data_IF_669453905285
#
_entry.id   IF_669453905285
#
_cell.length_a   1.000
_cell.length_b   1.000
_cell.length_c   1.000
_cell.angle_alpha   90.00
_cell.angle_beta   90.00
_cell.angle_gamma   90.00
#
_symmetry.space_group_name_H-M   'P 1'
#
loop_
_entity.id
_entity.type
_entity.pdbx_description
1 polymer ?
#
# COMPACT_ATOMS: atom_id res chain seq x y z
N UNK A 1 -1.56 -10.48 16.13
CA UNK A 1 -2.85 -11.74 15.14
C UNK A 1 -3.37 -10.43 13.91
N UNK A 2 -2.85 -8.47 14.12
CA UNK A 2 -3.16 -7.85 12.99
C UNK A 2 -2.62 -8.10 11.42
N UNK A 3 -1.26 -8.34 11.73
CA UNK A 3 -0.74 -8.55 10.78
C UNK A 3 -0.98 -9.42 9.53
N UNK A 4 -2.29 -10.69 9.66
CA UNK A 4 -2.51 -11.64 9.26
C UNK A 4 -3.21 -11.12 7.98
N UNK A 5 -4.04 -9.92 8.53
CA UNK A 5 -4.80 -9.52 7.47
C UNK A 5 -4.50 -8.61 6.03
N UNK A 6 -3.41 -7.58 6.76
CA UNK A 6 -2.64 -6.82 5.72
C UNK A 6 -1.71 -6.98 5.08
N UNK A 7 -1.96 -7.31 3.42
CA UNK A 7 -1.92 -7.74 2.36
C UNK A 7 -2.46 -9.02 1.87
N UNK A 8 -3.12 -9.25 2.82
CA UNK A 8 -4.26 -10.09 2.44
C UNK A 8 -5.62 -9.81 1.58
N UNK A 9 -5.70 -8.48 1.71
CA UNK A 9 -6.94 -7.76 1.46
C UNK A 9 -6.63 -7.48 -0.25
N UNK A 10 -4.99 -6.89 -0.33
CA UNK A 10 -4.65 -6.81 -1.62
C UNK A 10 -4.70 -8.52 -2.42
N UNK A 11 -4.26 -9.19 -1.99
CA UNK A 11 -4.45 -10.59 -2.73
C UNK A 11 -5.53 -10.98 -2.94
N UNK A 12 -6.95 -10.64 -2.52
CA UNK A 12 -8.38 -11.09 -2.85
C UNK A 12 -8.69 -10.11 -3.86
N UNK A 13 -8.29 -8.44 -4.03
CA UNK A 13 -8.98 -8.02 -5.25
C UNK A 13 -7.82 -8.58 -6.41
N UNK A 14 -6.52 -8.57 -6.86
CA UNK A 14 -6.14 -9.40 -7.46
C UNK A 14 -7.02 -10.96 -7.72
N UNK A 15 -7.10 -11.46 -6.96
CA UNK A 15 -7.96 -12.75 -7.08
C UNK A 15 -9.35 -12.67 -8.06
N UNK A 16 -9.98 -11.53 -7.25
CA UNK A 16 -11.20 -11.09 -8.32
C UNK A 16 -11.10 -10.66 -9.52
N UNK A 17 -9.83 -9.41 -9.13
CA UNK A 17 -10.09 -8.40 -10.70
C UNK A 17 -8.71 -8.88 -11.77
N UNK A 18 -7.76 -9.63 -11.47
CA UNK A 18 -6.52 -10.25 -12.35
C UNK A 18 -6.80 -11.12 -12.85
N UNK A 19 -7.19 -12.30 -11.59
CA UNK A 19 -7.30 -13.67 -11.64
C UNK A 19 -8.45 -14.32 -11.91
N UNK A 20 -9.61 -14.04 -12.00
CA UNK A 20 -10.44 -14.17 -12.50
C UNK A 20 -11.00 -15.20 -11.73
N UNK A 21 -11.03 -15.55 -10.37
CA UNK A 21 -11.29 -16.02 -9.52
C UNK A 21 -9.84 -17.59 -9.68
N UNK A 22 -9.33 -17.70 -10.56
CA UNK A 22 -8.12 -18.73 -10.04
C UNK A 22 -7.04 -18.44 -9.36
N UNK A 23 -6.37 -19.82 -8.73
CA UNK A 23 -5.84 -19.69 -7.93
C UNK A 23 -4.58 -19.46 -8.56
N UNK A 24 -3.46 -18.71 -7.80
CA UNK A 24 -1.75 -18.79 -8.46
C UNK A 24 -1.50 -17.98 -7.07
N UNK A 25 -0.47 -18.69 -6.85
CA UNK A 25 0.82 -18.69 -6.19
C UNK A 25 1.27 -17.01 -5.82
N UNK A 26 0.48 -16.25 -4.96
CA UNK A 26 1.09 -14.90 -5.09
C UNK A 26 1.90 -14.42 -3.64
N UNK A 27 3.19 -13.27 -4.30
CA UNK A 27 3.76 -13.20 -3.38
C UNK A 27 3.51 -11.79 -3.20
N UNK A 28 3.10 -10.62 -2.08
CA UNK A 28 2.59 -9.32 -2.12
C UNK A 28 3.70 -9.07 -0.68
N UNK A 29 3.94 -7.78 -1.37
CA UNK A 29 4.94 -7.05 -0.88
C UNK A 29 4.08 -5.47 -0.54
N UNK A 30 3.35 -5.75 0.71
CA UNK A 30 3.07 -4.38 0.98
C UNK A 30 4.07 -3.29 1.78
N UNK A 31 4.02 -2.46 1.17
CA UNK A 31 4.62 -1.18 1.75
C UNK A 31 4.03 -0.45 2.14
N UNK A 32 4.03 -0.10 3.38
CA UNK A 32 3.30 1.06 4.44
C UNK A 32 3.58 1.88 5.16
N UNK A 33 3.10 2.34 5.97
CA UNK A 33 3.62 4.20 6.81
C UNK A 33 4.95 3.50 7.48
N UNK A 34 4.47 2.67 8.52
CA UNK A 34 5.52 2.33 9.55
C UNK A 34 6.03 0.77 9.51
N UNK A 35 5.43 0.16 8.46
CA UNK A 35 6.43 -1.40 8.43
C UNK A 35 6.01 -1.74 7.09
N UNK A 36 7.24 -2.55 6.70
CA UNK A 36 6.56 -2.95 5.02
C UNK A 36 6.31 -4.84 5.04
N UNK A 37 5.48 -5.39 4.98
CA UNK A 37 4.81 -6.95 4.82
C UNK A 37 4.86 -7.76 3.61
N UNK A 38 6.22 -9.13 4.64
CA UNK A 38 5.99 -10.19 3.17
C UNK A 38 4.56 -10.94 3.23
N UNK A 39 4.41 -11.09 2.67
CA UNK A 39 2.97 -12.07 2.29
C UNK A 39 3.19 -12.99 1.15
N UNK A 40 3.83 -14.54 1.31
CA UNK A 40 3.49 -15.39 0.39
C UNK A 40 2.12 -16.25 0.59
N UNK A 41 1.46 -16.17 -0.56
CA UNK A 41 0.21 -16.80 -0.32
C UNK A 41 0.12 -17.96 -1.68
N UNK A 42 0.11 -19.07 -1.22
CA UNK A 42 0.17 -20.31 -1.87
C UNK A 42 -0.83 -21.19 -1.26
N UNK A 43 -1.18 -21.91 -2.75
CA UNK A 43 -2.50 -22.56 -2.61
C UNK A 43 -3.91 -22.12 -1.98
N UNK A 44 -3.48 -20.43 -2.29
CA UNK A 44 -4.97 -19.38 -1.64
C UNK A 44 -5.13 -19.29 -0.26
N UNK A 45 -3.83 -19.90 0.87
CA UNK A 45 -3.47 -19.46 2.06
C UNK A 45 -2.68 -19.11 2.46
N UNK A 46 -2.46 -18.31 3.24
CA UNK A 46 -0.61 -17.59 3.63
C UNK A 46 0.23 -18.15 4.42
N UNK A 47 1.06 -18.25 3.78
CA UNK A 47 2.56 -19.09 3.94
C UNK A 47 2.93 -18.38 5.80
N UNK A 48 2.48 -18.93 6.56
CA UNK A 48 2.70 -18.05 8.09
C UNK A 48 3.95 -18.33 8.35
N UNK A 49 4.63 -19.13 7.65
CA UNK A 49 6.03 -19.82 8.30
C UNK A 49 7.00 -18.46 7.59
N UNK A 50 6.64 -17.87 6.47
CA UNK A 50 7.17 -17.08 6.28
C UNK A 50 6.63 -15.33 6.11
N UNK A 51 5.50 -15.84 6.18
CA UNK A 51 4.79 -13.95 6.38
C UNK A 51 5.32 -13.27 7.63
N UNK A 52 5.81 -12.06 7.30
CA UNK A 52 6.59 -11.37 8.36
C UNK A 52 5.84 -9.89 8.14
N UNK A 53 5.81 -9.21 8.94
CA UNK A 53 5.77 -7.46 9.18
C UNK A 53 6.69 -6.84 9.79
N UNK A 54 8.18 -6.12 8.93
CA UNK A 54 8.80 -5.69 8.95
C UNK A 54 8.91 -3.94 9.44
N UNK A 55 9.50 -3.47 10.54
CA UNK A 55 9.06 -2.24 11.21
C UNK A 55 10.21 -1.30 10.56
N UNK A 56 10.37 -1.41 9.14
CA UNK A 56 10.64 -0.39 8.09
C UNK A 56 9.85 0.45 7.48
N UNK A 57 8.95 1.00 7.42
CA UNK A 57 8.22 1.44 6.38
C UNK A 57 8.55 3.20 5.93
N UNK A 58 7.70 3.68 5.34
CA UNK A 58 8.50 5.19 4.45
C UNK A 58 8.23 6.32 5.75
N UNK A 59 8.05 6.12 6.86
CA UNK A 59 7.98 6.66 7.83
C UNK A 59 9.47 7.07 8.24
N UNK A 60 10.13 5.48 7.84
CA UNK A 60 11.73 5.83 8.56
C UNK A 60 12.73 6.28 7.55
N UNK A 61 12.13 6.47 6.43
CA UNK A 61 12.53 6.95 5.31
C UNK A 61 12.50 8.59 5.83
N UNK A 62 11.39 9.08 5.90
CA UNK A 62 10.80 10.37 5.82
C UNK A 62 11.77 11.26 7.14
N UNK A 63 11.36 10.33 8.40
CA UNK A 63 12.00 10.90 9.35
C UNK A 63 13.46 10.77 9.51
N UNK A 64 14.52 9.68 8.56
CA UNK A 64 15.84 10.13 8.62
C UNK A 64 16.20 11.22 7.56
N UNK A 65 15.57 11.48 6.39
CA UNK A 65 15.59 12.76 5.85
C UNK A 65 15.23 13.96 6.61
N UNK A 66 14.34 13.94 7.30
CA UNK A 66 13.99 15.27 8.20
C UNK A 66 15.43 15.13 9.42
N UNK A 67 15.95 14.08 9.97
CA UNK A 67 17.27 14.64 10.85
C UNK A 67 18.29 14.68 9.68
N UNK A 68 18.39 14.51 8.79
CA UNK A 68 19.41 14.97 7.56
C UNK A 68 19.38 16.32 7.93
N UNK A 69 18.13 17.18 7.13
CA UNK A 69 17.62 18.15 7.07
C UNK A 69 18.29 18.97 8.28
N UNK A 70 17.81 18.24 9.79
CA UNK A 70 18.24 19.49 10.94
C UNK A 70 19.61 19.21 11.03
N UNK A 71 19.97 18.42 10.92
CA UNK A 71 21.84 18.33 11.08
C UNK A 71 22.33 19.03 10.44
N UNK A 72 22.05 19.17 8.93
CA UNK A 72 22.66 19.83 7.59
C UNK A 72 22.04 21.87 8.18
N UNK A 73 21.12 22.06 8.49
CA UNK A 73 20.73 23.24 8.43
C UNK A 73 20.84 24.13 9.88
N UNK A 74 21.53 23.46 10.81
CA UNK A 74 22.12 24.34 12.16
C UNK A 74 20.83 24.85 13.28
N UNK A 75 19.39 24.42 12.50
CA UNK A 75 18.32 24.92 13.15
C UNK A 75 18.02 24.36 14.26
N UNK A 76 17.40 25.43 15.09
CA UNK A 76 17.08 24.88 16.30
C UNK A 76 15.61 23.95 16.43
N UNK A 77 14.63 24.40 15.04
CA UNK A 77 13.97 23.22 15.02
C UNK A 77 14.05 22.33 14.00
N UNK A 78 13.67 21.12 14.19
CA UNK A 78 13.68 19.78 13.08
C UNK A 78 12.50 20.35 12.15
N UNK A 79 12.55 20.39 11.31
CA UNK A 79 11.45 19.86 10.00
C UNK A 79 10.66 18.68 10.73
N UNK A 80 9.41 19.15 10.61
CA UNK A 80 8.47 17.75 10.88
C UNK A 80 8.42 17.16 9.83
N UNK A 81 8.62 15.72 9.49
CA UNK A 81 8.45 14.33 8.91
C UNK A 81 7.26 14.48 7.91
N UNK A 82 5.95 14.78 8.36
CA UNK A 82 4.82 15.06 7.71
C UNK A 82 4.96 16.05 6.60
N UNK A 83 5.80 16.95 6.36
CA UNK A 83 6.15 17.96 5.37
C UNK A 83 6.89 17.51 4.20
N UNK A 84 8.12 15.97 4.95
CA UNK A 84 8.48 15.66 3.59
C UNK A 84 7.34 14.44 2.89
N UNK A 85 6.29 13.53 3.53
CA UNK A 85 5.56 12.89 3.55
C UNK A 85 4.32 13.90 2.33
N UNK A 86 4.38 14.77 2.37
CA UNK A 86 3.60 15.50 1.81
C UNK A 86 3.94 15.76 0.39
N UNK A 87 5.29 16.13 -0.01
CA UNK A 87 6.55 16.02 -1.11
C UNK A 87 6.06 14.91 -2.43
N UNK A 88 6.57 13.52 -1.42
CA UNK A 88 6.52 12.26 -1.91
C UNK A 88 5.78 11.91 -2.62
N UNK A 89 4.30 12.31 -2.97
CA UNK A 89 3.46 11.90 -3.78
C UNK A 89 3.56 12.96 -5.02
N UNK A 90 4.12 14.06 -5.10
CA UNK A 90 4.08 14.83 -5.72
C UNK A 90 5.47 14.59 -6.65
N UNK A 91 6.36 14.09 -6.34
CA UNK A 91 7.61 13.72 -7.04
C UNK A 91 8.37 15.04 -6.42
N UNK A 92 8.28 16.05 -5.28
CA UNK A 92 8.88 17.17 -5.19
C UNK A 92 9.94 16.75 -3.68
N UNK A 93 11.22 16.94 -4.53
CA UNK A 93 12.63 16.78 -3.34
C UNK A 93 13.08 17.90 -2.90
N UNK A 94 12.52 19.11 -2.92
CA UNK A 94 12.46 20.29 -2.27
C UNK A 94 11.64 21.04 -1.62
N UNK A 95 12.77 21.41 -0.30
CA UNK A 95 11.98 21.38 0.98
C UNK A 95 12.25 22.83 1.32
N UNK A 96 11.35 24.23 1.57
CA UNK A 96 12.44 25.45 2.18
C UNK A 96 12.60 25.38 3.93
N UNK A 97 13.62 25.72 3.96
CA UNK A 97 14.14 25.26 5.23
C UNK A 97 14.34 27.17 5.98
N UNK A 98 13.92 27.23 7.09
CA UNK A 98 13.54 28.72 7.09
C UNK A 98 14.83 29.25 7.78
N UNK A 99 15.57 30.19 7.24
CA UNK A 99 16.82 30.51 7.63
C UNK A 99 18.31 30.10 7.02
N UNK A 100 17.86 29.07 5.96
CA UNK A 100 18.80 28.13 5.45
C UNK A 100 18.34 28.28 3.88
N UNK A 101 17.23 28.72 3.22
CA UNK A 101 16.87 28.55 2.32
C UNK A 101 16.50 26.81 1.78
N UNK A 102 16.64 26.50 -0.19
CA UNK A 102 15.54 25.32 -0.43
C UNK A 102 16.79 24.19 -0.12
N UNK A 103 16.56 23.23 0.23
CA UNK A 103 17.34 21.86 0.51
C UNK A 103 16.41 20.90 -0.22
N UNK A 104 17.34 20.62 -0.85
CA UNK A 104 17.06 19.27 -1.84
C UNK A 104 17.34 17.63 -1.71
N UNK A 105 16.33 17.35 -1.05
CA UNK A 105 16.87 16.11 -0.16
C UNK A 105 16.76 14.74 -1.09
N UNK A 106 16.81 14.90 -2.55
CA UNK A 106 16.41 13.55 -3.41
C UNK A 106 18.03 12.79 -2.75
N UNK A 107 18.91 12.90 -3.05
CA UNK A 107 20.32 12.12 -2.94
C UNK A 107 20.21 11.20 -1.82
N UNK A 108 19.10 11.63 -0.75
CA UNK A 108 18.95 11.32 1.02
C UNK A 108 17.78 9.82 0.56
N UNK A 109 16.70 10.72 0.07
CA UNK A 109 15.88 10.08 -0.62
C UNK A 109 16.27 8.60 -1.41
N UNK A 110 17.18 8.82 -2.29
CA UNK A 110 17.16 8.11 -3.42
C UNK A 110 18.34 6.59 -2.52
N UNK A 111 18.93 6.94 -2.11
CA UNK A 111 19.95 6.17 -0.76
C UNK A 111 18.86 5.19 0.25
N UNK A 112 18.25 5.79 0.95
CA UNK A 112 17.11 5.24 1.83
C UNK A 112 16.57 4.12 1.20
N UNK A 113 15.68 4.47 0.25
CA UNK A 113 15.14 3.98 -1.08
C UNK A 113 15.70 2.76 -1.56
N UNK A 114 17.12 2.70 -1.74
CA UNK A 114 17.80 1.67 -2.68
C UNK A 114 17.84 0.85 -1.30
N UNK A 115 18.36 1.39 -0.12
CA UNK A 115 18.47 0.23 1.39
C UNK A 115 17.48 -0.01 1.40
N UNK A 116 16.17 0.29 1.09
CA UNK A 116 14.85 -0.45 1.48
C UNK A 116 14.47 -1.55 0.63
N UNK A 117 14.66 -0.95 -0.99
CA UNK A 117 14.99 -2.51 -1.97
C UNK A 117 15.87 -3.42 -2.07
N UNK A 118 17.21 -3.08 -1.42
CA UNK A 118 17.82 -4.27 -1.37
C UNK A 118 17.25 -5.28 -0.24
N UNK A 119 17.12 -4.72 1.30
CA UNK A 119 16.70 -5.25 2.08
C UNK A 119 15.60 -6.23 1.64
N UNK A 120 14.06 -5.47 0.90
CA UNK A 120 13.42 -6.51 0.57
C UNK A 120 13.36 -7.31 -0.42
N UNK A 121 14.52 -7.23 -1.38
CA UNK A 121 15.10 -8.08 -2.08
C UNK A 121 15.51 -9.30 -1.76
N UNK A 122 16.77 -9.20 -0.79
CA UNK A 122 17.32 -10.27 -0.10
C UNK A 122 16.34 -11.08 0.64
N UNK A 123 14.88 -10.44 1.54
CA UNK A 123 13.89 -11.71 2.48
C UNK A 123 13.44 -12.09 1.02
N UNK A 124 12.63 -11.58 -0.08
CA UNK A 124 12.04 -12.67 -0.88
C UNK A 124 12.46 -13.45 -1.43
N UNK A 125 14.57 -13.31 -1.84
CA UNK A 125 15.11 -14.56 -2.37
C UNK A 125 15.12 -15.71 -1.56
N UNK A 126 15.57 -14.98 0.05
CA UNK A 126 15.13 -15.99 1.04
C UNK A 126 13.90 -16.87 1.09
N UNK A 127 13.28 -16.29 0.84
CA UNK A 127 11.67 -17.01 0.95
C UNK A 127 11.55 -17.84 -0.39
N UNK A 128 12.01 -17.09 -1.32
CA UNK A 128 11.55 -18.09 -2.59
C UNK A 128 12.74 -19.33 -2.38
N UNK A 129 13.74 -19.73 -2.05
CA UNK A 129 15.05 -20.71 -1.74
C UNK A 129 13.87 -21.37 -0.78
N UNK A 130 13.09 -20.62 0.40
CA UNK A 130 12.50 -21.59 1.33
C UNK A 130 11.36 -22.45 0.65
N UNK A 131 10.38 -21.61 0.24
CA UNK A 131 9.24 -22.27 -0.89
C UNK A 131 9.92 -23.20 -2.12
N UNK A 132 10.57 -22.78 -2.70
CA UNK A 132 11.46 -24.30 -3.93
C UNK A 132 11.92 -25.09 -2.74
N UNK A 133 12.45 -25.23 -2.11
CA UNK A 133 12.84 -26.50 -0.86
C UNK A 133 11.76 -27.23 -0.66
N UNK A 134 10.31 -26.75 -0.36
CA UNK A 134 9.19 -27.16 -0.32
C UNK A 134 8.55 -27.32 -1.77
N UNK A 135 9.06 -27.47 -2.11
CA UNK A 135 8.26 -27.90 -3.96
C UNK A 135 7.23 -26.81 -4.12
N UNK A 136 6.93 -25.62 -3.73
CA UNK A 136 6.08 -24.41 -4.01
C UNK A 136 7.04 -23.61 -4.37
N UNK A 137 6.33 -22.79 -5.62
CA UNK A 137 6.77 -21.55 -6.64
C UNK A 137 6.03 -20.47 -6.44
N UNK A 138 6.31 -19.61 -6.49
CA UNK A 138 5.60 -18.05 -6.94
C UNK A 138 4.93 -17.82 -8.28
N UNK A 139 4.19 -17.06 -8.79
CA UNK A 139 3.21 -17.09 -10.10
C UNK A 139 3.76 -15.55 -10.28
N UNK A 140 2.91 -14.96 -9.51
CA UNK A 140 3.09 -13.66 -9.51
C UNK A 140 3.35 -12.69 -7.92
N UNK A 141 4.15 -11.54 -8.39
CA UNK A 141 4.12 -10.61 -7.54
C UNK A 141 3.12 -9.56 -7.46
N UNK A 142 3.16 -9.32 -6.31
CA UNK A 142 2.13 -7.87 -6.56
C UNK A 142 3.10 -6.69 -5.02
N UNK A 143 3.00 -5.80 -5.54
CA UNK A 143 3.81 -4.86 -4.85
C UNK A 143 2.59 -3.28 -4.53
N UNK A 144 2.66 -3.15 -3.14
CA UNK A 144 1.24 -2.26 -2.94
C UNK A 144 1.58 -1.87 -1.65
N UNK A 145 0.36 -0.88 -1.25
CA UNK A 145 0.62 -0.16 -0.27
C UNK A 145 1.20 1.53 -0.56
N UNK A 146 1.45 2.40 0.66
CA UNK A 146 1.11 3.50 -0.02
C UNK A 146 3.05 3.90 -0.06
N UNK A 147 3.78 3.28 -0.06
CA UNK A 147 5.36 3.32 -0.37
C UNK A 147 5.11 2.97 -2.18
N UNK A 148 4.65 1.33 -2.29
CA UNK A 148 4.65 1.03 -3.51
C UNK A 148 5.33 1.73 -4.55
N UNK A 149 4.44 3.12 -5.17
CA UNK A 149 4.82 3.94 -5.99
C UNK A 149 6.45 4.62 -6.25
N UNK A 150 7.38 4.48 -5.07
CA UNK A 150 8.56 4.57 -5.09
C UNK A 150 9.57 3.66 -5.35
N UNK A 151 8.78 2.16 -4.91
CA UNK A 151 9.86 1.05 -4.83
C UNK A 151 9.60 0.30 -5.80
N UNK A 152 8.10 0.72 -6.46
CA UNK A 152 7.98 -0.42 -7.83
C UNK A 152 8.61 -0.92 -8.51
N UNK A 153 9.91 -0.15 -9.53
CA UNK A 153 10.03 -0.27 -10.14
C UNK A 153 11.73 -0.85 -9.63
N UNK A 154 12.33 -0.59 -8.98
CA UNK A 154 13.15 -1.19 -8.53
C UNK A 154 13.13 -2.66 -8.17
N UNK A 155 12.50 -3.12 -7.10
CA UNK A 155 11.63 -4.16 -6.83
C UNK A 155 11.22 -4.98 -8.27
N UNK A 156 10.83 -4.73 -8.98
CA UNK A 156 10.09 -5.35 -10.21
C UNK A 156 11.64 -5.35 -11.18
N UNK A 157 12.76 -4.74 -11.35
CA UNK A 157 13.54 -4.84 -11.66
C UNK A 157 14.90 -6.03 -11.32
N UNK A 158 14.85 -6.12 -9.71
CA UNK A 158 15.25 -7.13 -8.61
C UNK A 158 14.63 -8.25 -9.04
N UNK A 159 13.37 -8.69 -8.66
CA UNK A 159 12.76 -9.73 -9.08
C UNK A 159 13.10 -10.37 -10.67
N UNK A 160 12.97 -10.07 -11.65
CA UNK A 160 13.54 -9.92 -12.96
C UNK A 160 14.51 -10.35 -12.91
N UNK A 161 15.82 -9.65 -12.29
CA UNK A 161 16.88 -10.37 -12.57
C UNK A 161 17.50 -11.78 -11.93
N UNK A 162 16.82 -12.05 -10.65
CA UNK A 162 16.49 -13.19 -10.23
C UNK A 162 16.09 -14.65 -10.91
N UNK A 163 14.97 -14.30 -11.14
CA UNK A 163 14.56 -15.28 -12.42
C UNK A 163 15.26 -15.19 -14.00
N UNK A 164 15.85 -14.48 -14.22
CA UNK A 164 16.22 -13.90 -15.27
C UNK A 164 15.01 -13.70 -16.62
N UNK A 165 13.46 -13.20 -16.29
CA UNK A 165 12.84 -13.07 -17.01
C UNK A 165 13.01 -11.90 -17.83
N UNK A 166 12.60 -12.02 -19.39
CA UNK A 166 13.03 -10.84 -20.01
C UNK A 166 11.31 -10.07 -19.55
N UNK A 167 11.49 -8.59 -20.20
CA UNK A 167 10.69 -7.90 -20.39
C UNK A 167 8.96 -8.42 -20.20
N UNK A 168 8.40 -8.69 -21.07
CA UNK A 168 7.06 -9.63 -21.47
C UNK A 168 6.67 -10.28 -19.93
N UNK A 169 7.49 -11.30 -19.43
CA UNK A 169 6.87 -12.09 -18.46
C UNK A 169 6.88 -11.71 -17.36
N UNK A 170 7.74 -10.37 -17.47
CA UNK A 170 8.63 -9.76 -15.85
C UNK A 170 6.86 -8.36 -15.76
N UNK A 171 6.30 -7.78 -17.12
CA UNK A 171 5.48 -7.07 -16.98
C UNK A 171 3.69 -8.07 -16.85
N UNK A 172 4.00 -9.22 -17.29
CA UNK A 172 2.85 -10.23 -17.00
C UNK A 172 2.45 -10.47 -15.32
N UNK A 173 3.89 -10.84 -14.52
CA UNK A 173 4.16 -11.72 -13.75
C UNK A 173 4.31 -10.56 -12.00
N UNK A 174 5.03 -9.42 -12.30
CA UNK A 174 4.91 -8.51 -11.45
C UNK A 174 3.84 -7.48 -11.37
N UNK A 175 3.06 -7.38 -10.59
CA UNK A 175 1.75 -7.09 -10.94
C UNK A 175 1.80 -5.39 -10.47
N UNK A 176 1.37 -4.32 -11.08
CA UNK A 176 0.96 -3.01 -11.00
C UNK A 176 -0.42 -2.95 -11.20
N UNK A 177 -1.01 -3.17 -9.75
CA UNK A 177 -2.36 -2.82 -9.59
C UNK A 177 -3.14 -2.00 -9.81
N UNK A 178 -2.38 -1.11 -10.38
CA UNK A 178 -2.98 0.44 -11.81
C UNK A 178 -3.88 -0.25 -12.71
N UNK A 179 -3.29 -1.43 -13.29
CA UNK A 179 -4.14 -2.34 -14.41
C UNK A 179 -4.91 -2.74 -14.01
N UNK A 180 -5.46 -3.15 -12.56
CA UNK A 180 -6.54 -3.77 -12.65
C UNK A 180 -7.64 -2.47 -11.84
N UNK A 181 -7.50 -1.10 -12.29
CA UNK A 181 -8.54 -0.17 -12.20
C UNK A 181 -7.78 0.03 -10.10
N UNK A 182 -7.06 -0.01 -9.93
CA UNK A 182 -6.94 -0.09 -7.52
C UNK A 182 -5.76 1.00 -7.54
N UNK A 183 -6.05 1.62 -6.65
CA UNK A 183 -4.63 2.18 -6.52
C UNK A 183 -4.07 1.26 -5.71
N UNK A 184 -2.63 1.13 -5.69
CA UNK A 184 -1.62 0.70 -4.36
C UNK A 184 -2.26 1.14 -3.32
N UNK A 185 -2.49 2.42 -2.79
CA UNK A 185 -2.64 2.37 -1.27
C UNK A 185 -4.15 2.11 -1.04
N UNK A 186 -4.77 2.04 -1.56
CA UNK A 186 -6.03 1.51 -1.38
C UNK A 186 -6.74 -0.02 -1.36
N UNK A 187 -5.91 -0.65 -2.12
CA UNK A 187 -6.32 -1.84 -2.60
C UNK A 187 -6.30 -3.17 -1.40
N UNK A 188 -6.20 -3.00 -0.15
CA UNK A 188 -6.37 -3.83 1.05
C UNK A 188 -7.97 -3.05 1.05
N UNK A 189 -8.20 -1.98 1.25
CA UNK A 189 -9.43 -1.93 1.63
C UNK A 189 -10.66 -2.25 0.29
N UNK A 190 -9.86 -2.28 -0.86
CA UNK A 190 -10.80 -3.12 -2.05
C UNK A 190 -11.10 -4.20 -1.89
N UNK A 191 -10.15 -5.13 -1.72
CA UNK A 191 -10.10 -6.62 -1.26
C UNK A 191 -11.07 -7.30 0.01
N UNK A 192 -10.86 -5.94 1.21
CA UNK A 192 -11.81 -6.65 2.04
C UNK A 192 -13.29 -6.38 1.95
N UNK A 193 -14.12 -5.48 0.79
CA UNK A 193 -14.72 -4.20 0.34
C UNK A 193 -15.36 -5.57 -0.33
N UNK A 194 -14.76 -6.62 -1.20
CA UNK A 194 -15.47 -7.23 -1.70
C UNK A 194 -15.66 -9.23 -1.15
N UNK A 195 -14.67 -9.17 0.02
CA UNK A 195 -14.86 -10.18 1.08
C UNK A 195 -16.22 -9.75 1.96
N UNK A 196 -16.48 -8.86 2.16
CA UNK A 196 -17.73 -8.19 2.83
C UNK A 196 -19.05 -8.51 1.88
N UNK A 197 -19.19 -8.13 0.70
CA UNK A 197 -20.12 -8.11 -0.43
C UNK A 197 -20.42 -9.67 -0.37
N UNK A 198 -19.53 -10.70 -0.93
CA UNK A 198 -19.73 -11.58 -0.97
C UNK A 198 -20.39 -12.39 0.14
N UNK A 199 -19.73 -12.42 1.50
CA UNK A 199 -20.39 -12.80 2.84
C UNK A 199 -21.50 -12.71 2.95
N UNK A 200 -22.12 -11.30 2.87
CA UNK A 200 -23.22 -10.78 2.79
C UNK A 200 -24.28 -11.44 1.64
N UNK A 201 -23.67 -11.65 0.24
CA UNK A 201 -24.49 -12.21 -0.50
C UNK A 201 -24.71 -14.00 -0.47
N UNK A 202 -24.08 -14.15 0.22
CA UNK A 202 -24.23 -15.73 0.64
C UNK A 202 -25.12 -15.75 2.16
N UNK A 203 -25.04 -14.88 2.63
CA UNK A 203 -25.99 -14.81 3.91
C UNK A 203 -27.07 -14.46 3.25
N UNK A 204 -27.46 -13.90 2.12
CA UNK A 204 -28.41 -13.47 2.07
C UNK A 204 -29.53 -14.47 0.66
N UNK A 205 -28.64 -15.54 0.52
CA UNK A 205 -28.94 -16.83 -0.65
C UNK A 205 -28.91 -16.00 -1.99
N UNK A 206 -27.94 -14.92 -2.57
CA UNK A 206 -27.69 -13.87 -3.60
C UNK A 206 -26.82 -14.77 -4.46
N UNK A 207 -27.07 -14.56 -5.46
CA UNK A 207 -25.30 -15.03 -6.42
C UNK A 207 -24.61 -13.85 -5.92
N UNK A 208 -23.25 -14.44 -6.12
CA UNK A 208 -22.04 -13.63 -6.16
C UNK A 208 -21.68 -13.08 -7.61
N UNK A 209 -22.08 -11.41 -8.17
CA UNK A 209 -20.73 -10.82 -8.93
C UNK A 209 -19.72 -10.61 -8.79
N UNK A 210 -19.20 -11.46 -9.59
CA UNK A 210 -17.55 -11.45 -9.80
C UNK A 210 -16.40 -10.32 -10.70
N UNK A 211 -17.98 -9.48 -11.12
CA UNK A 211 -17.26 -8.14 -11.87
C UNK A 211 -17.14 -6.84 -10.80
N UNK A 212 -16.29 -6.56 -10.72
CA UNK A 212 -16.20 -5.14 -9.99
C UNK A 212 -15.38 -4.12 -10.94
N UNK A 213 -16.05 -2.85 -10.55
CA UNK A 213 -15.86 -1.73 -11.01
C UNK A 213 -15.43 -0.47 -9.88
N UNK A 214 -14.13 -0.52 -9.85
CA UNK A 214 -14.11 0.88 -8.53
C UNK A 214 -14.31 1.82 -9.54
N UNK A 215 -15.43 2.47 -9.31
CA UNK A 215 -16.27 3.85 -9.59
C UNK A 215 -15.55 5.15 -9.37
N UNK A 216 -15.14 5.22 -8.59
CA UNK A 216 -14.76 6.34 -7.62
C UNK A 216 -14.26 6.43 -6.45
N UNK A 217 -12.82 6.79 -6.12
CA UNK A 217 -12.07 6.63 -5.06
C UNK A 217 -12.20 8.18 -4.31
N UNK A 218 -13.41 7.69 -3.12
CA UNK A 218 -13.96 9.00 -2.62
C UNK A 218 -12.95 9.12 -1.51
N UNK A 219 -11.92 9.92 -1.79
CA UNK A 219 -10.98 10.54 -0.49
C UNK A 219 -11.78 11.89 0.28
N UNK A 220 -11.82 12.04 1.75
CA UNK A 220 -12.16 13.02 2.14
C UNK A 220 -10.80 14.02 1.88
N UNK A 221 -10.88 14.75 0.56
CA UNK A 221 -10.35 16.18 0.72
C UNK A 221 -11.13 17.17 1.59
N UNK A 222 -11.02 17.21 2.57
CA UNK A 222 -11.13 18.36 3.20
C UNK A 222 -11.60 19.27 2.47
N UNK A 223 -13.34 19.26 1.69
CA UNK A 223 -13.87 20.43 1.46
C UNK A 223 -14.37 21.25 2.26
N UNK A 224 -12.71 22.61 2.06
CA UNK A 224 -13.08 23.61 2.70
C UNK A 224 -14.10 24.33 2.34
N UNK A 225 -15.36 23.95 2.50
CA UNK A 225 -16.89 24.98 2.36
C UNK A 225 -16.99 25.28 3.56
N UNK A 226 -16.70 26.42 4.39
CA UNK A 226 -16.94 26.70 6.06
C UNK A 226 -18.89 26.86 5.24
N UNK A 227 -19.57 26.21 5.68
CA UNK A 227 -21.00 26.58 5.42
C UNK A 227 -21.68 25.94 7.17
N UNK A 228 -21.49 26.68 7.72
CA UNK A 228 -22.35 26.57 9.42
C UNK A 228 -23.19 25.63 9.30
N UNK A 229 -23.24 24.47 9.98
CA UNK A 229 -23.51 23.51 10.46
C UNK A 229 -24.22 23.34 11.79
N UNK A 230 -24.32 24.94 12.18
CA UNK A 230 -24.69 25.40 13.31
C UNK A 230 -26.16 26.56 13.01
N UNK A 231 -27.26 25.78 12.58
CA UNK A 231 -28.38 26.26 11.94
C UNK A 231 -29.57 25.28 11.91
N UNK A 232 -29.34 24.57 12.74
CA UNK A 232 -31.16 23.73 12.77
C UNK A 232 -31.59 22.79 13.65
N UNK A 233 -30.64 23.60 15.42
CA UNK A 233 -31.32 23.36 16.70
C UNK A 233 -32.75 24.15 16.43
N UNK A 234 -33.63 23.47 16.00
CA UNK A 234 -35.32 24.37 17.13
C UNK A 234 -35.30 23.30 17.48
N UNK A 235 -35.74 23.30 18.54
CA UNK A 235 -36.53 22.44 20.05
C UNK A 235 -37.81 22.15 19.82
N UNK A 236 -38.32 20.42 19.68
CA UNK A 236 -39.40 20.38 19.45
C UNK A 236 -40.59 20.70 20.76
N UNK A 237 -41.51 21.90 20.35
CA UNK A 237 -42.34 22.07 20.82
C UNK A 237 -43.84 21.06 20.39
N UNK A 238 -44.41 20.76 21.74
CA UNK A 238 -45.58 19.47 21.89
C UNK A 238 -46.62 19.71 21.40
N UNK A 239 -47.40 18.57 20.81
CA UNK A 239 -48.00 17.74 20.73
C UNK A 239 -49.65 18.73 20.86
N UNK A 240 -50.40 18.24 19.91
CA UNK A 240 -52.07 18.28 20.35
C UNK A 240 -52.67 17.04 19.47
N UNK A 241 -53.60 16.35 19.63
CA UNK A 241 -53.74 15.33 19.56
C UNK A 241 -55.79 16.03 19.01
N UNK A 242 -56.25 15.75 17.85
CA UNK A 242 -57.70 15.20 17.71
C UNK A 242 -57.82 14.52 16.85
N UNK A 243 -58.57 13.53 16.64
CA UNK A 243 -59.88 13.26 17.51
C UNK A 243 -60.44 12.46 18.63
#
# INVERSE_FOLDING_TARGET
MAIQFQGYGAYMAMLFGKYGMKLYNTYVIDVGHGTWIKLPVIDNEVDMLLADSIPYGMHTITENISRVIFEKSRQRYRIPEQRVMEKLPRNETRIEVPGEGVFDFRPVLDNELRDMVDKILVRVRQDLGELSRRGKFIDYFAIVGGGAPLVFEPIKKGIQRYYDWNDEVTNARVVDVSTIGVHPRTINSVGFMLLARDQIAIELDRPVDPSFGVRELVTDELKGDGRDLRASRQPLSKAVIKS
#
